data_IF_062578056637
#
_entry.id   IF_062578056637
#
_cell.length_a   1.000
_cell.length_b   1.000
_cell.length_c   1.000
_cell.angle_alpha   90.00
_cell.angle_beta   90.00
_cell.angle_gamma   90.00
#
_symmetry.space_group_name_H-M   'P 1'
#
loop_
_entity.id
_entity.type
_entity.pdbx_description
1 polymer ?
#
# COMPACT_ATOMS: atom_id res chain seq x y z
N UNK A 1 8.79 -18.18 -38.84
CA UNK A 1 8.70 -18.46 -37.64
C UNK A 1 7.80 -17.40 -36.45
N UNK A 2 7.11 -17.85 -35.41
CA UNK A 2 6.11 -17.28 -34.75
C UNK A 2 6.74 -16.91 -32.94
N UNK A 3 6.64 -15.73 -33.38
CA UNK A 3 7.15 -15.42 -31.80
C UNK A 3 6.11 -14.91 -30.74
N UNK A 4 6.76 -15.56 -30.16
CA UNK A 4 5.71 -15.37 -28.53
C UNK A 4 5.30 -14.16 -28.10
N UNK A 5 4.53 -13.48 -28.00
CA UNK A 5 4.11 -11.80 -27.31
C UNK A 5 4.27 -12.14 -25.68
N UNK A 6 3.94 -13.59 -25.22
CA UNK A 6 4.08 -13.46 -23.61
C UNK A 6 5.65 -14.32 -23.45
N UNK A 7 6.82 -13.03 -23.30
CA UNK A 7 8.12 -13.40 -22.86
C UNK A 7 8.62 -12.89 -21.67
N UNK A 8 7.50 -12.19 -20.80
CA UNK A 8 7.74 -11.44 -20.01
C UNK A 8 8.66 -12.25 -18.70
N UNK A 9 9.83 -12.03 -18.35
CA UNK A 9 10.58 -12.21 -16.62
C UNK A 9 9.84 -12.56 -15.77
N UNK A 10 8.99 -11.84 -15.45
CA UNK A 10 7.85 -11.48 -14.28
C UNK A 10 6.40 -12.03 -14.32
N UNK A 11 6.17 -13.00 -13.29
CA UNK A 11 4.58 -12.99 -12.92
C UNK A 11 4.09 -12.08 -12.31
N UNK A 12 3.04 -12.13 -12.16
CA UNK A 12 2.36 -11.64 -10.80
C UNK A 12 0.82 -12.26 -10.63
N UNK A 13 0.80 -12.29 -9.22
CA UNK A 13 -0.45 -13.35 -8.55
C UNK A 13 -0.97 -12.34 -7.59
N UNK A 14 -2.48 -12.37 -7.89
CA UNK A 14 -2.95 -11.46 -6.93
C UNK A 14 -3.61 -11.67 -5.52
N UNK A 15 -3.54 -11.65 -4.33
CA UNK A 15 -3.59 -11.73 -3.15
C UNK A 15 -4.07 -10.90 -2.09
N UNK A 16 -4.58 -11.23 -0.70
CA UNK A 16 -4.82 -9.90 -0.06
C UNK A 16 -4.27 -10.83 1.18
N UNK A 17 -3.90 -9.69 2.10
CA UNK A 17 -3.28 -9.80 4.06
C UNK A 17 -3.49 -8.37 4.81
N UNK A 18 -4.11 -8.82 6.06
CA UNK A 18 -4.99 -8.20 6.91
C UNK A 18 -3.69 -7.29 7.06
N UNK A 19 -4.52 -6.20 7.40
CA UNK A 19 -3.88 -4.70 8.18
C UNK A 19 -2.70 -5.97 9.51
N UNK A 20 -3.84 -6.59 9.97
CA UNK A 20 -3.02 -6.71 11.15
C UNK A 20 -2.02 -8.20 11.16
N UNK A 21 -2.17 -8.79 10.10
CA UNK A 21 -0.53 -9.05 9.21
C UNK A 21 0.52 -8.84 9.30
N UNK A 22 0.43 -7.52 8.44
CA UNK A 22 1.27 -6.38 7.81
C UNK A 22 2.10 -6.24 9.41
N UNK A 23 1.16 -5.74 10.28
CA UNK A 23 1.83 -5.06 11.46
C UNK A 23 2.66 -6.25 12.52
N UNK A 24 1.91 -7.35 12.51
CA UNK A 24 2.66 -8.55 13.25
C UNK A 24 4.59 -8.63 12.07
N UNK A 25 4.07 -8.95 10.96
CA UNK A 25 4.94 -9.57 10.41
C UNK A 25 6.50 -7.74 10.69
N UNK A 26 6.14 -7.00 10.51
CA UNK A 26 6.98 -5.84 10.77
C UNK A 26 7.19 -5.53 11.78
N UNK A 27 6.68 -6.03 12.94
CA UNK A 27 7.42 -6.15 14.60
C UNK A 27 8.26 -7.14 14.47
N UNK A 28 7.79 -7.91 13.71
CA UNK A 28 9.41 -9.15 13.61
C UNK A 28 10.60 -9.15 12.89
N UNK A 29 10.49 -8.01 12.33
CA UNK A 29 11.27 -7.70 11.44
C UNK A 29 11.65 -8.46 10.05
N UNK A 30 10.20 -8.80 9.54
CA UNK A 30 10.43 -9.38 8.52
C UNK A 30 9.66 -8.86 7.05
N UNK A 31 9.18 -7.73 7.46
CA UNK A 31 9.14 -6.31 6.33
C UNK A 31 10.37 -4.99 5.84
N UNK A 32 10.76 -5.26 4.36
CA UNK A 32 11.86 -4.84 3.86
C UNK A 32 10.96 -3.85 3.12
N UNK A 33 11.56 -2.79 3.09
CA UNK A 33 11.77 -1.21 1.89
C UNK A 33 12.75 -0.91 1.49
N UNK A 34 12.98 -1.33 0.11
CA UNK A 34 14.34 -0.83 -0.32
C UNK A 34 14.55 0.81 -0.69
N UNK A 35 15.16 1.06 0.20
CA UNK A 35 15.11 3.07 -0.54
C UNK A 35 16.55 3.30 -1.42
N UNK A 36 16.87 2.08 -1.91
CA UNK A 36 17.22 2.57 -3.00
C UNK A 36 17.02 3.16 -4.53
N UNK A 37 15.87 2.81 -4.70
CA UNK A 37 14.74 2.98 -5.27
C UNK A 37 13.36 3.72 -5.27
N UNK A 38 12.91 3.72 -4.21
CA UNK A 38 12.16 3.80 -3.68
C UNK A 38 12.53 5.63 -2.73
N UNK A 39 11.83 6.75 -2.95
CA UNK A 39 11.36 7.14 -2.25
C UNK A 39 11.18 7.10 -0.60
N UNK A 40 11.91 8.18 0.44
CA UNK A 40 11.56 8.10 1.63
C UNK A 40 10.37 8.23 2.11
N UNK A 41 9.82 8.24 3.48
CA UNK A 41 8.43 8.14 4.02
C UNK A 41 7.75 9.84 3.50
N UNK A 42 7.39 10.67 3.15
CA UNK A 42 6.61 11.65 2.70
C UNK A 42 5.60 12.03 3.17
N UNK A 43 4.95 11.07 3.24
CA UNK A 43 3.39 11.09 3.69
C UNK A 43 3.35 12.16 4.86
N UNK A 44 2.38 13.76 4.50
CA UNK A 44 1.84 14.58 5.93
C UNK A 44 0.66 13.99 5.89
N UNK A 45 -0.02 15.01 7.23
CA UNK A 45 -1.66 14.72 8.15
C UNK A 45 -2.48 14.61 6.92
N UNK A 46 -2.43 15.48 5.70
CA UNK A 46 -3.52 14.81 4.68
C UNK A 46 -3.38 13.96 4.06
N UNK A 47 -2.43 13.09 3.99
CA UNK A 47 -2.42 11.75 3.25
C UNK A 47 -2.64 10.51 3.70
N UNK A 48 -2.34 10.84 5.51
CA UNK A 48 -2.67 10.03 6.35
C UNK A 48 -3.63 10.30 6.48
N UNK A 49 -4.55 11.24 6.94
CA UNK A 49 -6.06 11.32 6.72
C UNK A 49 -6.75 10.64 5.92
N UNK A 50 -6.22 10.85 4.84
CA UNK A 50 -7.22 10.02 3.39
C UNK A 50 -7.12 8.69 3.45
N UNK A 51 -6.45 8.00 3.96
CA UNK A 51 -5.96 7.07 3.93
C UNK A 51 -6.48 6.10 5.32
N UNK A 52 -6.56 6.97 6.19
CA UNK A 52 -7.16 6.26 7.68
C UNK A 52 -8.59 6.31 7.51
N UNK A 53 -9.36 7.97 6.75
CA UNK A 53 -10.62 7.69 6.10
C UNK A 53 -10.99 6.61 5.41
N UNK A 54 -10.11 6.50 4.44
CA UNK A 54 -10.83 5.36 3.83
C UNK A 54 -11.16 3.79 3.86
N UNK A 55 -10.18 3.39 5.43
CA UNK A 55 -9.83 2.38 6.29
C UNK A 55 -11.38 2.60 7.03
N UNK A 56 -11.48 3.13 7.23
CA UNK A 56 -12.78 3.76 8.15
C UNK A 56 -13.98 3.41 7.88
N UNK A 57 -13.77 4.00 6.58
CA UNK A 57 -15.21 4.23 5.84
C UNK A 57 -15.58 2.84 5.01
N UNK A 58 -14.83 1.74 5.21
CA UNK A 58 -14.73 0.28 4.21
C UNK A 58 -14.28 0.57 2.82
N UNK A 59 -13.61 1.35 2.54
CA UNK A 59 -13.40 1.87 1.13
C UNK A 59 -12.23 0.92 0.56
N UNK A 60 -11.89 0.19 -0.74
CA UNK A 60 -10.91 0.06 -1.68
C UNK A 60 -9.51 0.57 -0.89
N UNK A 61 -8.56 0.08 -0.28
CA UNK A 61 -7.48 0.71 -1.00
C UNK A 61 -6.87 0.03 -1.93
N UNK A 62 -5.40 1.06 -2.46
CA UNK A 62 -4.89 0.31 -3.66
C UNK A 62 -3.72 -0.91 -3.26
N UNK A 63 -3.18 -1.60 -4.08
CA UNK A 63 -2.94 -2.53 -3.90
C UNK A 63 -1.53 -2.56 -3.40
N UNK A 64 -0.68 -3.17 -2.64
CA UNK A 64 0.61 -3.33 -2.28
C UNK A 64 1.14 -4.47 -3.07
N UNK A 65 2.48 -3.85 -3.95
CA UNK A 65 3.12 -4.99 -4.33
C UNK A 65 4.42 -5.21 -3.11
N UNK A 66 4.76 -6.87 -3.74
CA UNK A 66 5.54 -7.16 -2.57
C UNK A 66 6.42 -8.32 -3.82
N UNK A 67 7.33 -8.60 -2.95
CA UNK A 67 8.21 -9.83 -3.44
C UNK A 67 8.35 -10.77 -2.12
N UNK A 68 8.09 -12.16 -2.32
CA UNK A 68 8.06 -13.09 -1.04
C UNK A 68 9.54 -14.01 -1.03
N UNK A 69 10.35 -13.46 -0.54
CA UNK A 69 11.42 -14.00 -0.01
C UNK A 69 11.33 -15.62 0.64
N UNK A 70 12.31 -16.28 1.15
CA UNK A 70 12.56 -17.29 1.65
C UNK A 70 12.70 -16.81 3.23
N UNK A 71 11.57 -17.87 3.95
CA UNK A 71 11.38 -17.48 5.07
C UNK A 71 12.35 -16.93 6.08
N UNK A 72 13.27 -18.03 6.03
CA UNK A 72 14.47 -17.80 6.85
C UNK A 72 15.17 -16.61 6.73
N UNK A 73 14.86 -15.88 5.55
CA UNK A 73 15.63 -14.48 5.29
C UNK A 73 15.03 -13.44 6.14
N UNK A 74 15.78 -12.60 6.54
CA UNK A 74 14.79 -11.49 7.48
C UNK A 74 14.75 -9.91 6.67
N UNK A 75 14.48 -10.25 5.01
CA UNK A 75 13.37 -9.71 3.82
C UNK A 75 12.34 -10.16 3.97
N UNK A 76 11.82 -11.58 4.39
CA UNK A 76 11.01 -12.45 4.19
C UNK A 76 9.71 -11.51 3.26
N UNK A 77 9.38 -10.51 3.70
CA UNK A 77 8.25 -9.48 2.88
C UNK A 77 8.85 -8.33 2.09
N UNK A 78 9.08 -8.52 0.89
CA UNK A 78 9.81 -7.17 0.12
C UNK A 78 8.75 -6.40 -0.58
N UNK A 79 8.71 -4.90 0.15
CA UNK A 79 7.77 -4.29 -0.36
C UNK A 79 8.39 -3.71 -1.76
N UNK A 80 7.68 -3.96 -2.83
CA UNK A 80 8.29 -3.10 -4.07
C UNK A 80 7.15 -1.74 -4.52
N UNK A 81 6.04 -1.80 -3.94
CA UNK A 81 4.81 -0.64 -3.86
C UNK A 81 4.51 -0.54 -2.98
N UNK A 82 3.93 0.41 -2.24
CA UNK A 82 2.61 1.07 -0.94
C UNK A 82 3.63 1.31 -0.32
N UNK A 83 5.02 1.85 0.05
CA UNK A 83 5.73 2.02 1.35
C UNK A 83 4.80 2.91 2.39
N UNK A 84 4.82 4.09 1.27
CA UNK A 84 3.85 5.66 2.12
C UNK A 84 2.67 4.69 2.79
N UNK A 85 1.56 3.95 2.15
CA UNK A 85 0.44 3.34 2.56
C UNK A 85 1.27 2.07 3.96
N UNK A 86 1.72 1.51 3.88
CA UNK A 86 2.18 0.29 4.71
C UNK A 86 2.88 1.38 6.05
N UNK A 87 3.76 2.34 5.77
CA UNK A 87 4.44 3.07 6.64
C UNK A 87 3.72 3.92 7.77
N UNK A 88 2.06 4.07 7.06
CA UNK A 88 1.39 5.21 7.51
C UNK A 88 0.50 4.26 8.52
N UNK A 89 -0.01 3.08 8.12
CA UNK A 89 -0.52 1.64 9.02
C UNK A 89 -0.11 1.76 10.04
N UNK A 90 1.55 1.47 9.80
CA UNK A 90 2.43 1.06 11.27
C UNK A 90 2.21 2.33 12.31
N UNK A 91 2.73 3.56 11.33
CA UNK A 91 2.70 4.78 12.36
C UNK A 91 1.82 5.15 13.33
N UNK A 92 0.53 5.11 12.69
CA UNK A 92 -1.09 5.18 13.14
C UNK A 92 -1.52 4.04 14.51
N UNK A 93 -0.81 2.62 14.18
CA UNK A 93 -0.86 1.66 15.31
C UNK A 93 0.20 1.43 16.37
N UNK A 94 1.40 2.23 15.58
CA UNK A 94 2.40 2.62 17.25
C UNK A 94 2.05 4.44 17.52
N UNK A 95 0.53 4.46 17.46
CA UNK A 95 0.09 5.72 18.40
C UNK A 95 1.20 7.32 17.49
N UNK A 96 1.28 7.18 16.37
CA UNK A 96 2.62 8.48 16.44
C UNK A 96 2.12 9.96 15.88
N UNK A 97 0.55 9.17 15.40
CA UNK A 97 -0.73 10.13 14.91
C UNK A 97 -1.51 10.20 15.60
N UNK A 98 -2.88 10.85 15.44
CA UNK A 98 -4.20 10.50 15.51
C UNK A 98 -5.02 10.55 14.27
N UNK A 99 -5.98 9.85 14.28
CA UNK A 99 -7.22 9.61 13.16
C UNK A 99 -8.11 10.84 13.84
N UNK A 100 -8.16 11.98 12.85
CA UNK A 100 -8.84 12.88 12.96
C UNK A 100 -10.70 12.66 12.77
N UNK A 101 -11.35 12.53 13.43
CA UNK A 101 -12.68 12.30 12.98
C UNK A 101 -13.84 13.09 12.43
N UNK A 102 -14.96 13.37 12.20
CA UNK A 102 -15.83 14.30 11.42
C UNK A 102 -16.11 15.50 12.46
N UNK A 103 -16.00 15.17 13.23
CA UNK A 103 -16.30 16.01 14.84
C UNK A 103 -15.03 16.63 15.10
N UNK A 104 -13.88 16.72 14.25
CA UNK A 104 -12.42 17.14 14.84
C UNK A 104 -11.79 16.77 16.20
N UNK A 105 -12.53 15.62 16.56
CA UNK A 105 -11.89 14.68 18.01
C UNK A 105 -10.77 13.85 17.07
N UNK A 106 -9.81 14.05 18.21
CA UNK A 106 -8.56 13.38 18.26
C UNK A 106 -8.61 11.59 18.81
N UNK A 107 -8.51 10.64 17.71
CA UNK A 107 -8.27 9.17 18.35
C UNK A 107 -7.06 8.70 17.80
N UNK A 108 -6.17 8.20 18.54
CA UNK A 108 -5.05 7.78 18.78
C UNK A 108 -5.41 5.88 18.71
N UNK A 109 -4.73 4.69 18.14
CA UNK A 109 -5.06 3.57 17.75
C UNK A 109 -5.23 2.81 19.23
N UNK A 110 -4.71 3.34 20.05
CA UNK A 110 -4.75 2.97 21.70
C UNK A 110 -5.56 3.34 22.32
N UNK A 111 -6.53 4.21 21.91
CA UNK A 111 -7.80 4.96 22.32
C UNK A 111 -9.05 4.32 21.90
N UNK A 112 -9.00 3.67 20.66
CA UNK A 112 -9.74 2.46 20.28
C UNK A 112 -10.79 1.75 20.85
N UNK A 113 -11.84 1.55 20.69
CA UNK A 113 -12.57 0.39 21.04
C UNK A 113 -11.91 -0.96 21.03
N UNK A 114 -11.97 -1.99 21.67
CA UNK A 114 -11.39 -3.12 20.88
C UNK A 114 -12.00 -3.98 19.95
N UNK A 115 -13.74 -3.56 19.78
CA UNK A 115 -14.35 -3.80 18.67
C UNK A 115 -13.37 -3.36 17.12
N UNK A 116 -13.27 -1.86 17.18
CA UNK A 116 -12.44 -1.42 16.09
C UNK A 116 -11.43 -1.66 15.96
N UNK A 117 -10.41 -1.77 16.91
CA UNK A 117 -8.92 -2.49 16.85
C UNK A 117 -9.53 -3.95 16.21
N UNK A 118 -9.81 -4.46 16.41
CA UNK A 118 -10.33 -5.84 15.52
C UNK A 118 -10.89 -5.61 14.36
N UNK A 119 -11.63 -5.12 14.33
CA UNK A 119 -12.07 -4.71 12.38
C UNK A 119 -10.96 -4.03 11.64
N UNK A 120 -10.59 -2.47 12.23
CA UNK A 120 -9.56 -2.54 11.62
C UNK A 120 -7.82 -3.72 11.12
N UNK A 121 -8.12 -4.43 12.57
CA UNK A 121 -6.96 -5.56 11.93
C UNK A 121 -7.32 -6.07 10.86
N UNK A 122 -8.66 -6.51 10.78
CA UNK A 122 -9.08 -7.27 9.67
C UNK A 122 -9.06 -7.24 8.67
N UNK A 123 -9.23 -5.92 8.24
CA UNK A 123 -9.09 -5.08 6.90
C UNK A 123 -8.08 -5.55 6.04
N UNK A 124 -8.45 -6.09 4.83
CA UNK A 124 -8.01 -6.92 4.00
C UNK A 124 -7.34 -5.17 3.15
N UNK A 125 -5.85 -5.66 2.68
CA UNK A 125 -5.03 -5.10 1.90
C UNK A 125 -4.77 -5.45 0.84
N UNK A 126 -5.41 -5.26 -0.53
CA UNK A 126 -4.87 -6.09 -1.85
C UNK A 126 -3.57 -5.96 -1.87
N UNK A 127 -2.82 -7.62 -2.34
CA UNK A 127 -1.47 -7.85 -2.31
C UNK A 127 -1.28 -8.25 -3.91
N UNK A 128 -0.38 -8.16 -4.34
CA UNK A 128 0.06 -7.99 -5.73
C UNK A 128 1.60 -8.80 -6.05
N UNK A 129 1.91 -10.36 -5.44
CA UNK A 129 3.21 -10.69 -5.99
C UNK A 129 3.89 -10.98 -6.75
N UNK A 130 5.12 -10.72 -6.78
CA UNK A 130 5.49 -11.12 -8.65
C UNK A 130 6.40 -12.25 -7.60
N UNK A 131 6.78 -13.03 -9.08
CA UNK A 131 7.24 -14.25 -8.81
C UNK A 131 7.76 -14.09 -9.99
N UNK A 132 9.24 -14.97 -10.33
CA UNK A 132 10.20 -15.22 -11.53
C UNK A 132 9.00 -16.57 -12.25
N UNK A 133 9.08 -16.04 -13.66
CA UNK A 133 8.28 -17.08 -14.68
C UNK A 133 9.79 -18.15 -15.08
N UNK A 134 10.57 -18.19 -14.11
CA UNK A 134 11.69 -19.40 -14.25
C UNK A 134 11.72 -20.04 -13.79
N UNK A 135 10.52 -20.61 -12.37
CA UNK A 135 10.57 -21.51 -11.09
C UNK A 135 11.28 -20.43 -10.45
N UNK A 136 11.93 -21.14 -9.38
CA UNK A 136 12.40 -20.71 -7.88
C UNK A 136 13.41 -19.85 -8.26
N UNK A 137 14.09 -19.09 -9.14
CA UNK A 137 15.10 -17.70 -9.77
C UNK A 137 14.04 -16.70 -8.98
N UNK A 138 15.10 -15.98 -7.71
CA UNK A 138 14.52 -14.64 -7.03
C UNK A 138 14.56 -13.78 -8.04
N UNK A 139 13.97 -12.68 -7.43
CA UNK A 139 13.28 -11.59 -8.72
C UNK A 139 14.30 -10.89 -8.48
N UNK A 140 15.03 -10.38 -9.52
CA UNK A 140 16.51 -9.16 -9.52
C UNK A 140 15.88 -7.80 -9.27
N UNK A 141 16.92 -6.99 -8.69
CA UNK A 141 16.79 -5.80 -8.74
C UNK A 141 16.25 -4.94 -9.97
N UNK A 142 17.25 -5.19 -11.38
CA UNK A 142 16.36 -4.50 -12.33
C UNK A 142 14.81 -4.37 -12.79
N UNK A 143 14.81 -5.94 -12.51
CA UNK A 143 12.94 -6.70 -12.28
C UNK A 143 12.09 -5.73 -11.91
N UNK A 144 12.59 -5.81 -10.26
CA UNK A 144 11.76 -5.00 -9.31
C UNK A 144 11.78 -3.34 -9.71
N UNK A 145 12.96 -2.91 -9.99
CA UNK A 145 13.36 -1.08 -10.78
C UNK A 145 12.14 -1.38 -11.62
N UNK A 146 12.21 -2.03 -12.92
CA UNK A 146 10.97 -2.23 -13.98
C UNK A 146 9.78 -2.17 -13.66
N UNK A 147 9.30 -3.37 -12.57
CA UNK A 147 8.12 -3.06 -12.41
C UNK A 147 7.52 -1.81 -11.82
N UNK A 148 8.44 -1.41 -10.54
CA UNK A 148 8.13 0.01 -9.88
C UNK A 148 8.25 0.83 -10.79
N UNK A 149 8.85 1.19 -11.77
CA UNK A 149 8.69 2.26 -12.99
C UNK A 149 7.72 2.03 -13.60
N UNK A 150 7.09 0.78 -14.31
CA UNK A 150 5.65 0.66 -14.79
C UNK A 150 4.40 0.88 -13.54
N UNK A 151 4.32 0.35 -12.85
CA UNK A 151 3.63 1.01 -11.93
C UNK A 151 3.33 2.12 -11.63
N UNK A 152 3.80 3.10 -11.32
CA UNK A 152 4.58 4.46 -10.93
C UNK A 152 4.21 5.40 -11.56
N UNK A 153 4.64 5.20 -13.02
CA UNK A 153 5.13 6.44 -14.02
C UNK A 153 4.90 5.77 -15.46
N UNK A 154 4.42 4.48 -15.59
CA UNK A 154 3.06 4.55 -16.71
C UNK A 154 1.70 4.61 -16.86
N UNK A 155 1.80 5.52 -18.42
CA UNK A 155 -0.08 5.99 -18.10
C UNK A 155 0.18 7.76 -18.54
N UNK A 156 -0.81 8.21 -18.86
CA UNK A 156 -1.23 9.60 -18.79
C UNK A 156 -1.74 10.01 -17.30
N UNK A 157 -1.11 10.93 -16.55
CA UNK A 157 -1.67 11.53 -15.24
C UNK A 157 -3.19 12.50 -15.74
N UNK A 158 -3.80 12.34 -14.62
CA UNK A 158 -5.58 12.95 -14.92
C UNK A 158 -4.92 14.22 -15.07
N UNK A 159 -5.40 15.35 -15.96
CA UNK A 159 -5.22 16.63 -15.91
C UNK A 159 -5.55 17.31 -14.77
N UNK A 160 -4.80 18.27 -14.17
CA UNK A 160 -5.19 19.45 -13.20
C UNK A 160 -6.42 19.75 -13.36
N UNK A 161 -6.74 19.95 -14.53
CA UNK A 161 -8.49 20.59 -15.01
C UNK A 161 -9.44 19.39 -15.23
N UNK A 162 -9.31 18.35 -15.01
CA UNK A 162 -9.80 17.04 -14.42
C UNK A 162 -10.19 16.89 -13.42
N UNK A 163 -9.16 17.07 -12.35
CA UNK A 163 -9.18 17.06 -11.07
C UNK A 163 -9.92 17.99 -10.64
N UNK A 164 -9.67 19.32 -11.21
CA UNK A 164 -10.57 20.47 -10.45
C UNK A 164 -12.21 20.12 -11.06
N UNK A 165 -12.33 19.76 -12.34
CA UNK A 165 -13.70 19.56 -12.80
C UNK A 165 -14.87 18.98 -11.34
N UNK A 166 -14.14 17.51 -11.16
CA UNK A 166 -14.24 16.33 -10.22
C UNK A 166 -14.17 16.85 -8.58
N UNK A 167 -13.45 17.78 -8.48
CA UNK A 167 -13.62 18.73 -7.09
C UNK A 167 -14.77 19.43 -6.76
N UNK A 168 -15.33 20.29 -8.02
CA UNK A 168 -15.66 21.21 -8.36
C UNK A 168 -17.50 20.19 -8.36
N UNK A 169 -17.79 19.07 -8.96
CA UNK A 169 -18.53 18.16 -8.44
C UNK A 169 -19.09 17.70 -7.26
N UNK A 170 -18.18 17.40 -6.54
CA UNK A 170 -18.49 16.79 -5.15
C UNK A 170 -18.86 17.93 -4.18
N UNK A 171 -18.36 18.96 -4.88
CA UNK A 171 -18.53 20.42 -3.51
C UNK A 171 -20.03 20.64 -3.68
N UNK A 172 -20.20 20.56 -5.16
CA UNK A 172 -21.94 20.60 -5.54
C UNK A 172 -23.02 19.72 -5.35
N UNK A 173 -22.61 18.17 -5.06
CA UNK A 173 -23.21 17.34 -4.85
C UNK A 173 -22.95 17.08 -3.33
N UNK A 174 -22.26 18.14 -2.40
CA UNK A 174 -22.04 17.64 -0.20
C UNK A 174 -21.63 16.04 -0.71
N UNK A 175 -20.76 16.16 -1.15
CA UNK A 175 -19.83 14.55 -1.37
C UNK A 175 -18.68 14.66 -0.39
N UNK A 176 -18.89 14.39 0.80
CA UNK A 176 -17.30 13.63 1.08
C UNK A 176 -16.07 13.33 0.65
N UNK A 177 -15.53 13.75 0.45
CA UNK A 177 -14.13 12.62 -0.13
C UNK A 177 -13.14 12.69 0.59
#
# INVERSE_FOLDING_TARGET
MTTSLFSGDVTTTTACVSIGHLIHNHKEGSVFFDETYQRKYVWGTKEQQQLLKTIFKNLPIDAISVVINDPSSHKYIEVIDGLQRCTTLIKFTNDEFPYITETGAEVYHSQMSDEDKREFRSIRLPMVELSSNKGSVPITLEQKVAYFYRKNFYGVPQSSSHKAKIENMISQLGVEV
#
